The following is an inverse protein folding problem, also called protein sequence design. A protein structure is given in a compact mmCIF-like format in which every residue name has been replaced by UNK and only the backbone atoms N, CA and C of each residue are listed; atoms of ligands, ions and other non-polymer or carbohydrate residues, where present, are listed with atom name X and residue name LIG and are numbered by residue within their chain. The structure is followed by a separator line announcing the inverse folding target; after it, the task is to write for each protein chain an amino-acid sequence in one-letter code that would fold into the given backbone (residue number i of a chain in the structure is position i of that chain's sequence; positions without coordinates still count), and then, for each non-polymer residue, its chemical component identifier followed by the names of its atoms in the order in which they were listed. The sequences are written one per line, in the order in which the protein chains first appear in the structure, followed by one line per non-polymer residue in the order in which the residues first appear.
data_IF_036906744654
#
_entry.id   IF_036906744654
#
_cell.length_a   1.000
_cell.length_b   1.000
_cell.length_c   1.000
_cell.angle_alpha   90.00
_cell.angle_beta   90.00
_cell.angle_gamma   90.00
#
_symmetry.space_group_name_H-M   'P 1'
#
loop_
_entity.id
_entity.type
_entity.pdbx_description
1 polymer ?
#
# COMPACT_ATOMS: atom_id res chain seq x y z
N UNK A 1 -21.85 1.66 -24.32
CA UNK A 1 -22.61 1.89 -22.46
C UNK A 1 -21.23 2.70 -21.60
N UNK A 2 -22.06 3.85 -21.67
CA UNK A 2 -20.41 4.70 -20.88
C UNK A 2 -20.11 3.48 -18.99
N UNK A 3 -18.93 3.39 -19.29
CA UNK A 3 -18.55 2.97 -18.24
C UNK A 3 -18.49 3.71 -17.04
N UNK A 4 -19.51 3.76 -16.30
CA UNK A 4 -19.36 4.22 -14.68
C UNK A 4 -17.94 4.50 -14.68
N UNK A 5 -17.26 5.67 -14.74
CA UNK A 5 -15.70 5.25 -14.22
C UNK A 5 -16.13 5.84 -11.93
N UNK A 6 -15.53 4.45 -11.82
CA UNK A 6 -16.01 4.67 -10.50
C UNK A 6 -14.79 4.57 -9.36
N UNK A 7 -13.99 5.50 -9.37
CA UNK A 7 -12.61 5.67 -8.81
C UNK A 7 -12.17 4.64 -8.25
N UNK A 8 -12.89 4.24 -7.05
CA UNK A 8 -12.09 3.31 -6.52
C UNK A 8 -11.59 1.78 -7.35
N UNK A 9 -12.72 1.30 -7.95
CA UNK A 9 -12.47 0.67 -9.20
C UNK A 9 -11.25 0.59 -9.83
N UNK A 10 -10.62 1.88 -10.28
CA UNK A 10 -9.81 2.67 -11.25
C UNK A 10 -8.64 2.35 -10.32
N UNK A 11 -8.80 2.65 -8.56
CA UNK A 11 -7.91 2.61 -7.69
C UNK A 11 -7.41 1.08 -7.61
N UNK A 12 -8.03 0.22 -7.56
CA UNK A 12 -7.89 -1.21 -7.24
C UNK A 12 -7.28 -1.96 -7.95
N UNK A 13 -7.93 -1.94 -9.34
CA UNK A 13 -6.53 -1.94 -10.62
C UNK A 13 -5.60 -1.85 -10.73
N UNK A 14 -5.34 -0.72 -9.97
CA UNK A 14 -3.91 -0.04 -9.98
C UNK A 14 -2.73 -1.02 -8.85
N UNK A 15 -3.78 -1.16 -7.90
CA UNK A 15 -3.49 -2.03 -6.69
C UNK A 15 -2.87 -3.01 -6.85
N UNK A 16 -4.05 -4.07 -7.65
CA UNK A 16 -3.76 -5.40 -8.08
C UNK A 16 -2.55 -5.56 -9.01
N UNK A 17 -2.26 -4.32 -9.98
CA UNK A 17 -0.87 -4.21 -10.84
C UNK A 17 0.16 -4.20 -9.97
N UNK A 18 0.17 -3.86 -8.94
CA UNK A 18 1.64 -3.41 -8.26
C UNK A 18 2.05 -4.67 -7.41
N UNK A 19 0.63 -4.54 -6.53
CA UNK A 19 0.23 -6.14 -5.38
C UNK A 19 1.12 -6.84 -6.67
N UNK A 20 0.82 -7.49 -8.07
CA UNK A 20 1.22 -8.72 -8.75
C UNK A 20 2.79 -8.71 -8.53
N UNK A 21 2.98 -7.22 -9.01
CA UNK A 21 4.46 -7.20 -9.01
C UNK A 21 5.50 -6.62 -7.97
N UNK A 22 5.03 -6.22 -6.89
CA UNK A 22 5.79 -6.55 -5.70
C UNK A 22 5.88 -8.36 -5.30
N UNK A 23 4.57 -8.93 -5.74
CA UNK A 23 4.85 -10.82 -5.34
C UNK A 23 5.94 -11.33 -6.29
N UNK A 24 5.99 -10.95 -7.66
CA UNK A 24 7.32 -11.20 -8.56
C UNK A 24 8.32 -10.91 -8.10
N UNK A 25 8.52 -9.40 -7.71
CA UNK A 25 9.61 -9.22 -6.98
C UNK A 25 10.11 -10.19 -5.77
N UNK A 26 8.85 -10.60 -4.98
CA UNK A 26 9.45 -11.32 -3.67
C UNK A 26 9.58 -12.33 -3.76
N UNK A 27 9.26 -13.34 -5.67
CA UNK A 27 10.03 -14.29 -5.98
C UNK A 27 11.43 -14.81 -6.14
N UNK A 28 12.08 -13.52 -6.52
CA UNK A 28 13.07 -13.64 -6.71
C UNK A 28 14.36 -13.91 -5.31
N UNK A 29 15.31 -15.17 -5.42
CA UNK A 29 15.97 -15.72 -4.63
C UNK A 29 17.03 -14.78 -3.83
N UNK A 30 18.18 -14.26 -5.15
CA UNK A 30 19.07 -13.45 -4.82
C UNK A 30 18.41 -12.05 -5.57
N UNK A 31 18.35 -10.87 -4.88
CA UNK A 31 18.63 -9.54 -4.75
C UNK A 31 19.79 -8.63 -5.45
N UNK A 32 20.21 -7.99 -5.99
CA UNK A 32 21.16 -7.17 -6.57
C UNK A 32 20.32 -5.55 -5.29
N UNK A 33 21.70 -5.07 -5.47
CA UNK A 33 20.94 -3.82 -4.72
C UNK A 33 20.22 -2.68 -5.20
N UNK A 34 20.13 -2.69 -6.21
CA UNK A 34 19.49 -2.16 -7.52
C UNK A 34 17.62 -2.52 -7.15
N UNK A 35 17.81 -3.88 -7.37
CA UNK A 35 16.48 -4.70 -7.68
C UNK A 35 15.80 -4.77 -5.62
N UNK A 36 16.70 -4.60 -4.65
CA UNK A 36 16.36 -4.88 -3.62
C UNK A 36 15.29 -3.57 -3.20
N UNK A 37 16.41 -2.09 -3.56
CA UNK A 37 15.88 -0.44 -3.83
C UNK A 37 14.43 -0.63 -4.38
N UNK A 38 14.30 -1.29 -5.76
CA UNK A 38 13.00 -1.26 -6.38
C UNK A 38 11.97 -2.50 -5.75
N UNK A 39 12.18 -3.37 -4.49
CA UNK A 39 11.61 -4.10 -4.43
C UNK A 39 10.91 -3.38 -2.84
N UNK A 40 12.02 -2.55 -2.40
CA UNK A 40 11.40 -1.78 -1.06
C UNK A 40 10.27 -0.66 -1.44
N UNK A 41 11.15 -0.03 -2.86
CA UNK A 41 9.29 0.92 -3.52
C UNK A 41 8.53 0.27 -4.14
N UNK A 42 8.12 -1.19 -4.13
CA UNK A 42 7.26 -1.63 -4.82
C UNK A 42 6.27 -1.95 -3.38
N UNK A 43 6.96 -2.30 -2.56
CA UNK A 43 6.10 -2.71 -0.94
C UNK A 43 5.85 -1.47 -0.35
N UNK A 44 6.15 -0.17 -0.51
CA UNK A 44 5.67 1.10 -0.24
C UNK A 44 4.82 1.69 -0.65
N UNK A 45 4.88 1.42 -2.03
CA UNK A 45 3.50 1.72 -2.79
C UNK A 45 2.18 1.18 -2.96
N UNK A 46 2.68 0.15 -2.85
CA UNK A 46 1.60 -1.22 -3.08
C UNK A 46 0.87 -1.09 -1.56
N UNK A 47 1.30 -0.53 0.10
CA UNK A 47 0.98 -0.52 0.77
C UNK A 47 -0.09 0.90 1.10
N UNK A 48 0.35 1.79 0.20
CA UNK A 48 0.21 2.61 0.45
C UNK A 48 -1.88 3.15 -0.47
N UNK A 49 -1.28 2.01 -1.82
CA UNK A 49 -2.09 1.78 -2.89
C UNK A 49 -3.30 1.57 -2.01
N UNK A 50 -3.12 0.42 -0.77
CA UNK A 50 -3.77 -0.28 -0.70
C UNK A 50 -4.80 0.34 0.54
N UNK A 51 -4.37 1.14 1.32
CA UNK A 51 -5.58 1.70 2.48
C UNK A 51 -6.24 2.88 1.28
N UNK A 52 -5.72 3.78 0.20
CA UNK A 52 -6.17 4.71 -0.63
C UNK A 52 -7.73 3.93 -1.17
N UNK A 53 -7.87 2.41 -1.85
CA UNK A 53 -8.23 1.96 -2.18
C UNK A 53 -9.59 1.29 -1.03
N UNK A 54 -8.66 1.14 0.14
CA UNK A 54 -10.32 0.93 0.84
C UNK A 54 -11.14 2.12 1.33
N UNK A 55 -10.04 3.10 1.37
CA UNK A 55 -11.07 4.35 1.79
C UNK A 55 -12.00 4.74 0.87
N UNK A 56 -11.47 4.81 -0.68
CA UNK A 56 -12.38 5.22 -1.42
C UNK A 56 -13.79 3.96 -1.64
N UNK A 57 -13.30 3.00 -1.48
CA UNK A 57 -14.33 1.85 -1.23
C UNK A 57 -15.22 2.26 0.41
N UNK A 58 -14.82 2.35 1.12
CA UNK A 58 -15.97 2.64 2.10
C UNK A 58 -16.38 4.01 1.94
N UNK A 59 -16.00 4.77 1.30
CA UNK A 59 -16.65 6.41 0.90
C UNK A 59 -17.47 6.12 0.34
N UNK A 60 -17.53 4.97 -0.95
CA UNK A 60 -18.79 5.07 -1.88
C UNK A 60 -19.51 3.94 -1.53
N UNK A 61 -19.45 2.86 0.10
CA UNK A 61 -20.20 2.21 0.56
C UNK A 61 -21.04 3.50 1.72
N UNK A 62 -20.64 4.61 1.89
CA UNK A 62 -21.47 5.96 2.66
C UNK A 62 -20.78 5.95 3.82
N UNK A 63 -19.65 5.29 4.23
CA UNK A 63 -19.20 6.05 5.33
C UNK A 63 -18.61 7.01 4.88
N UNK A 64 -18.85 8.18 6.19
CA UNK A 64 -18.82 9.54 6.23
C UNK A 64 -17.34 9.22 7.72
N UNK A 65 -16.17 9.35 7.48
CA UNK A 65 -14.64 9.45 8.80
C UNK A 65 -13.78 10.47 8.01
N UNK A 66 -13.25 10.74 8.33
CA UNK A 66 -11.96 11.75 8.54
C UNK A 66 -10.80 10.53 8.35
N UNK A 67 -10.37 9.96 6.94
CA UNK A 67 -9.49 9.11 6.72
C UNK A 67 -7.82 9.23 7.48
N UNK A 68 -7.63 8.24 8.12
CA UNK A 68 -6.32 8.00 7.96
C UNK A 68 -6.47 6.63 7.80
N UNK A 69 -4.55 6.03 7.00
CA UNK A 69 -4.42 4.78 7.18
C UNK A 69 -4.83 3.90 7.88
N UNK A 70 -4.30 3.88 8.87
CA UNK A 70 -4.68 2.65 10.24
C UNK A 70 -6.27 3.07 10.47
N UNK A 71 -7.00 3.79 10.72
CA UNK A 71 -8.42 3.91 10.92
C UNK A 71 -9.05 3.91 9.91
N UNK A 72 -8.93 3.89 8.17
CA UNK A 72 -9.23 3.18 7.54
C UNK A 72 -9.13 1.74 7.36
N UNK A 73 -8.28 1.37 7.66
CA UNK A 73 -7.79 -0.62 8.00
C UNK A 73 -8.89 -1.27 8.62
N UNK A 74 -8.71 -0.53 10.31
CA UNK A 74 -9.41 -0.79 11.30
C UNK A 74 -11.36 -0.54 11.04
N UNK A 75 -11.74 0.26 10.48
CA UNK A 75 -13.63 0.73 9.78
C UNK A 75 -13.72 -0.62 8.71
N UNK A 76 -12.47 -1.06 8.29
CA UNK A 76 -12.84 -2.16 7.31
C UNK A 76 -13.10 -3.13 8.05
N UNK A 77 -12.68 -3.66 8.83
CA UNK A 77 -12.54 -5.00 9.59
C UNK A 77 -13.83 -4.59 10.40
N UNK A 78 -13.57 -3.88 10.94
CA UNK A 78 -14.68 -3.65 12.09
C UNK A 78 -16.56 -3.61 11.03
N UNK A 79 -16.01 -3.12 10.02
CA UNK A 79 -17.43 -3.23 9.00
C UNK A 79 -17.43 -4.75 8.41
N UNK A 80 -16.31 -5.71 8.24
CA UNK A 80 -15.96 -6.93 7.99
C UNK A 80 -16.07 -7.19 6.64
N UNK A 81 -15.52 -5.92 5.99
CA UNK A 81 -14.83 -5.80 4.49
C UNK A 81 -13.28 -6.63 4.05
N UNK A 82 -12.44 -6.96 5.75
CA UNK A 82 -11.37 -7.46 5.60
C UNK A 82 -11.26 -8.20 6.94
N UNK A 83 -10.39 -8.88 7.24
CA UNK A 83 -10.34 -10.13 8.50
C UNK A 83 -8.90 -9.52 9.07
N UNK A 84 -7.59 -8.44 7.75
CA UNK A 84 -6.58 -8.87 8.11
C UNK A 84 -5.95 -7.45 8.46
N UNK A 85 -6.64 -6.28 9.23
CA UNK A 85 -6.49 -4.95 9.07
C UNK A 85 -5.07 -5.25 9.71
N UNK A 86 -4.81 -5.69 10.86
CA UNK A 86 -3.37 -5.57 12.11
C UNK A 86 -2.08 -5.59 10.88
N UNK A 87 -2.53 -6.75 9.79
CA UNK A 87 -0.79 -7.14 8.99
C UNK A 87 -0.93 -6.23 8.30
N UNK A 88 -1.84 -5.35 7.67
CA UNK A 88 -2.03 -4.02 6.88
C UNK A 88 -0.98 -2.83 7.47
N UNK A 89 -1.39 -2.88 8.59
CA UNK A 89 -0.97 -1.83 9.98
C UNK A 89 0.40 -2.18 10.09
N UNK A 90 0.62 -3.21 10.11
CA UNK A 90 2.42 -3.30 10.53
C UNK A 90 2.72 -3.78 9.22
N UNK A 91 2.35 -3.22 7.93
CA UNK A 91 2.83 -2.91 6.74
C UNK A 91 3.07 -1.95 6.65
N UNK A 92 2.20 -0.71 6.99
CA UNK A 92 2.01 0.82 7.47
C UNK A 92 3.28 1.01 7.84
N UNK A 93 3.77 0.78 9.16
CA UNK A 93 4.56 0.84 10.13
C UNK A 93 5.52 0.67 9.45
N UNK A 94 6.23 -0.83 9.25
CA UNK A 94 7.04 -1.02 8.53
C UNK A 94 7.64 -0.40 7.08
N UNK A 95 6.68 0.27 6.35
CA UNK A 95 7.10 1.41 5.42
C UNK A 95 7.64 2.72 5.92
N UNK A 96 7.35 3.10 7.35
CA UNK A 96 7.44 4.11 7.60
C UNK A 96 9.07 3.95 8.19
N UNK A 97 9.40 3.13 8.84
CA UNK A 97 10.82 3.13 9.35
C UNK A 97 11.68 2.30 8.34
N UNK A 98 11.25 2.11 7.34
CA UNK A 98 12.46 1.77 5.93
C UNK A 98 12.52 3.28 5.04
N UNK A 99 11.51 4.41 5.28
CA UNK A 99 11.52 5.85 4.85
C UNK A 99 12.33 6.22 5.54
N UNK A 100 12.88 5.82 7.23
CA UNK A 100 13.62 6.79 7.31
C UNK A 100 15.09 6.11 7.64
N UNK A 101 15.16 4.98 7.38
CA UNK A 101 16.41 4.14 7.42
C UNK A 101 17.04 4.52 5.74
N UNK A 102 16.78 4.86 4.98
CA UNK A 102 16.97 5.02 3.34
C UNK A 102 16.97 6.64 3.35
N UNK A 103 16.40 7.38 3.91
CA UNK A 103 16.69 8.76 4.05
C UNK A 103 18.35 9.15 4.70
N UNK A 104 18.55 7.88 5.33
CA UNK A 104 19.96 8.14 6.19
C UNK A 104 21.29 7.55 5.22
N UNK A 105 20.79 6.49 4.84
CA UNK A 105 22.04 5.75 3.51
C UNK A 105 22.03 6.85 2.33
N UNK A 106 21.05 7.78 1.89
CA UNK A 106 21.13 8.52 0.68
C UNK A 106 22.19 9.50 0.66
N UNK A 107 21.86 9.96 2.09
CA UNK A 107 22.69 11.22 2.80
C UNK A 107 23.65 11.31 2.96
N UNK A 108 24.34 9.60 3.41
CA UNK A 108 25.47 9.11 3.38
C UNK A 108 26.62 9.00 2.10
N UNK A 109 25.91 8.65 1.34
CA UNK A 109 26.52 8.70 -0.51
C UNK A 109 26.68 9.77 -0.63
N UNK A 110 26.40 10.99 -0.20
CA UNK A 110 26.02 12.18 -1.06
C UNK A 110 27.56 13.16 -0.18
N UNK A 111 28.51 12.29 1.03
CA UNK A 111 29.37 13.08 1.45
C UNK A 111 30.76 12.16 1.29
#
# INVERSE_FOLDING_TARGET
MKTIDIRWQQRFQNFERAYLRLKEAMELEELTELERNGLIKRFEFTLDLSWKVMKDFLEEKGFAFKPSPKDTLRLAQQSEYITYAQELIDGLDMRNELSHDYSLSLKAAQK
#
